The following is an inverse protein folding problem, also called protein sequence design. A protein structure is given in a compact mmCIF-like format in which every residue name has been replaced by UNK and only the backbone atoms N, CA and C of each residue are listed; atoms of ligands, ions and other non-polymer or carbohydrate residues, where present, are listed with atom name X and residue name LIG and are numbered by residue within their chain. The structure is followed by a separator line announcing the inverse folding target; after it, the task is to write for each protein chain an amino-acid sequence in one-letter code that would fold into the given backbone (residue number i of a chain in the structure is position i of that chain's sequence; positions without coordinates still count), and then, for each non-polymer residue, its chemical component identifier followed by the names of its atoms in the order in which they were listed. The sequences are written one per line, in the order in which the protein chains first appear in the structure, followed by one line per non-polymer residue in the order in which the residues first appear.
data_IF_413368256708
#
_entry.id   IF_413368256708
#
_cell.length_a   1.000
_cell.length_b   1.000
_cell.length_c   1.000
_cell.angle_alpha   90.00
_cell.angle_beta   90.00
_cell.angle_gamma   90.00
#
_symmetry.space_group_name_H-M   'P 1'
#
loop_
_entity.id
_entity.type
_entity.pdbx_description
1 polymer ?
#
# COMPACT_ATOMS: atom_id res chain seq x y z
N UNK A 1 -20.97 7.23 -14.51
CA UNK A 1 -22.02 6.33 -14.14
C UNK A 1 -23.26 5.46 -14.27
N UNK A 2 -22.90 5.24 -15.33
CA UNK A 2 -23.50 4.32 -16.11
C UNK A 2 -22.71 2.89 -16.27
N UNK A 3 -21.61 2.94 -16.39
CA UNK A 3 -20.44 1.60 -16.55
C UNK A 3 -20.87 1.33 -15.30
N UNK A 4 -20.73 1.84 -13.82
CA UNK A 4 -20.43 1.24 -12.63
C UNK A 4 -22.16 0.27 -12.57
N UNK A 5 -23.33 1.27 -13.46
CA UNK A 5 -24.49 0.54 -12.76
C UNK A 5 -24.44 -1.02 -13.49
N UNK A 6 -23.88 -0.75 -14.93
CA UNK A 6 -23.65 -1.80 -16.24
C UNK A 6 -22.94 -3.08 -14.78
N UNK A 7 -21.75 -2.80 -14.67
CA UNK A 7 -21.22 -4.09 -13.78
C UNK A 7 -21.69 -3.86 -12.52
N UNK A 8 -22.67 -3.81 -11.77
CA UNK A 8 -23.20 -3.96 -10.82
C UNK A 8 -24.83 -5.38 -11.18
N UNK A 9 -25.11 -4.85 -12.51
CA UNK A 9 -25.74 -5.55 -13.10
C UNK A 9 -25.64 -6.88 -13.93
N UNK A 10 -24.09 -6.73 -14.20
CA UNK A 10 -23.41 -8.33 -14.53
C UNK A 10 -22.99 -9.08 -13.93
N UNK A 11 -22.56 -8.37 -12.18
CA UNK A 11 -22.22 -9.20 -11.25
C UNK A 11 -23.68 -9.83 -10.54
N UNK A 12 -24.65 -9.18 -10.14
CA UNK A 12 -25.57 -9.80 -9.51
C UNK A 12 -26.37 -10.47 -10.64
N UNK A 13 -26.67 -11.01 -11.76
CA UNK A 13 -27.11 -11.11 -12.71
C UNK A 13 -26.16 -12.64 -13.07
N UNK A 14 -24.96 -12.97 -12.92
CA UNK A 14 -23.93 -13.82 -12.94
C UNK A 14 -24.20 -14.38 -11.17
N UNK A 15 -24.11 -13.84 -10.16
CA UNK A 15 -24.55 -14.15 -9.02
C UNK A 15 -25.64 -14.75 -9.23
N UNK A 16 -26.78 -14.66 -9.11
CA UNK A 16 -28.18 -15.30 -9.44
C UNK A 16 -28.28 -16.69 -10.08
N UNK A 17 -27.64 -16.52 -11.56
CA UNK A 17 -26.77 -17.67 -12.26
C UNK A 17 -26.14 -18.75 -12.03
N UNK A 18 -25.06 -18.33 -11.22
CA UNK A 18 -24.44 -19.52 -10.27
C UNK A 18 -25.17 -20.09 -9.42
N UNK A 19 -25.69 -19.07 -8.54
CA UNK A 19 -26.88 -19.86 -7.54
C UNK A 19 -27.45 -20.73 -8.00
N UNK A 20 -28.63 -20.81 -8.63
CA UNK A 20 -29.31 -21.50 -9.53
C UNK A 20 -28.62 -22.33 -10.08
N UNK A 21 -27.46 -22.65 -10.87
CA UNK A 21 -26.67 -23.69 -11.19
C UNK A 21 -26.32 -24.46 -10.11
N UNK A 22 -25.57 -23.84 -8.70
CA UNK A 22 -25.48 -24.57 -7.93
C UNK A 22 -26.48 -25.27 -7.12
N UNK A 23 -27.76 -24.99 -7.20
CA UNK A 23 -28.67 -25.83 -6.66
C UNK A 23 -29.13 -27.18 -7.49
N UNK A 24 -29.28 -26.74 -8.68
CA UNK A 24 -29.57 -27.85 -9.69
C UNK A 24 -28.37 -28.84 -9.46
N UNK A 25 -27.16 -28.47 -9.75
CA UNK A 25 -26.02 -29.53 -9.22
C UNK A 25 -26.01 -30.21 -8.66
N UNK A 26 -26.96 -29.74 -7.31
CA UNK A 26 -26.97 -30.70 -5.81
C UNK A 26 -27.87 -31.58 -6.35
N UNK A 27 -29.40 -31.08 -7.02
CA UNK A 27 -30.62 -31.87 -7.15
C UNK A 27 -30.22 -33.23 -8.29
N UNK A 28 -30.05 -32.87 -9.21
CA UNK A 28 -29.38 -33.70 -10.84
C UNK A 28 -28.17 -34.20 -10.71
N UNK A 29 -27.57 -35.67 -9.93
CA UNK A 29 -26.43 -36.01 -10.06
C UNK A 29 -25.61 -35.69 -11.06
N UNK A 30 -24.26 -34.88 -10.19
CA UNK A 30 -23.58 -33.41 -10.92
C UNK A 30 -23.33 -34.15 -12.50
N UNK A 31 -23.34 -33.56 -13.46
CA UNK A 31 -22.95 -33.44 -14.74
C UNK A 31 -22.05 -32.70 -14.92
N UNK A 32 -20.59 -33.17 -14.95
CA UNK A 32 -19.58 -32.01 -15.69
C UNK A 32 -19.93 -31.16 -15.95
N UNK A 33 -20.57 -30.71 -17.03
CA UNK A 33 -20.91 -29.53 -17.49
C UNK A 33 -21.92 -28.61 -16.65
N UNK A 34 -22.56 -28.86 -15.96
CA UNK A 34 -23.06 -27.88 -15.10
C UNK A 34 -22.07 -27.68 -13.79
N UNK A 35 -21.04 -28.33 -13.10
CA UNK A 35 -19.99 -27.51 -12.47
C UNK A 35 -18.97 -26.56 -13.18
N UNK A 36 -19.10 -26.46 -14.67
CA UNK A 36 -18.13 -25.97 -15.19
C UNK A 36 -18.76 -24.06 -15.49
N UNK A 37 -20.37 -24.26 -15.97
CA UNK A 37 -21.05 -23.25 -16.07
C UNK A 37 -21.37 -22.73 -14.82
N UNK A 38 -21.34 -23.39 -13.51
CA UNK A 38 -21.20 -22.83 -12.23
C UNK A 38 -20.08 -21.84 -12.29
N UNK A 39 -18.65 -22.48 -12.11
CA UNK A 39 -17.33 -22.08 -12.08
C UNK A 39 -16.92 -21.18 -12.87
N UNK A 40 -17.85 -21.19 -14.11
CA UNK A 40 -17.50 -20.03 -14.81
C UNK A 40 -18.52 -19.00 -14.96
N UNK A 41 -19.64 -19.10 -14.09
CA UNK A 41 -20.21 -17.61 -13.34
C UNK A 41 -19.86 -17.41 -12.38
N UNK A 42 -19.38 -18.01 -11.09
CA UNK A 42 -18.55 -17.50 -10.10
C UNK A 42 -17.25 -16.96 -10.57
N UNK A 43 -16.50 -17.12 -11.30
CA UNK A 43 -15.46 -16.58 -11.85
C UNK A 43 -15.29 -15.04 -12.86
N UNK A 44 -17.02 -15.24 -13.30
CA UNK A 44 -17.33 -13.85 -13.94
C UNK A 44 -18.16 -12.94 -12.97
N UNK A 45 -18.66 -13.54 -12.04
CA UNK A 45 -18.96 -12.27 -10.95
C UNK A 45 -17.64 -11.89 -9.61
N UNK A 46 -16.73 -12.83 -9.84
CA UNK A 46 -15.47 -12.41 -8.61
C UNK A 46 -14.78 -11.41 -10.16
N UNK A 47 -14.39 -11.10 -11.22
CA UNK A 47 -13.62 -10.44 -12.03
C UNK A 47 -14.83 -9.54 -12.01
N UNK A 48 -16.20 -8.90 -12.12
CA UNK A 48 -16.98 -8.30 -12.55
C UNK A 48 -16.25 -7.12 -11.67
N UNK A 49 -16.73 -7.74 -9.64
CA UNK A 49 -16.66 -7.22 -8.80
C UNK A 49 -15.20 -6.75 -8.13
N UNK A 50 -14.00 -7.13 -8.87
CA UNK A 50 -12.51 -6.57 -8.72
C UNK A 50 -12.41 -5.67 -9.57
N UNK A 51 -12.70 -5.41 -10.69
CA UNK A 51 -13.00 -4.47 -12.07
C UNK A 51 -13.57 -2.70 -11.23
N UNK A 52 -14.99 -3.17 -10.32
CA UNK A 52 -15.29 -2.05 -9.66
C UNK A 52 -14.01 -0.97 -8.70
N UNK A 53 -13.61 -1.55 -8.17
CA UNK A 53 -12.41 -0.39 -7.58
C UNK A 53 -11.42 -0.72 -8.20
N UNK A 54 -10.96 -1.34 -9.32
CA UNK A 54 -9.85 -0.82 -10.23
C UNK A 54 -10.21 0.26 -10.98
N UNK A 55 -11.49 0.37 -11.52
CA UNK A 55 -12.23 1.58 -12.20
C UNK A 55 -12.15 3.03 -11.95
N UNK A 56 -12.34 2.57 -10.19
CA UNK A 56 -12.14 4.15 -9.88
C UNK A 56 -10.75 4.44 -9.34
N UNK A 57 -9.74 3.47 -9.24
CA UNK A 57 -8.22 3.78 -8.97
C UNK A 57 -7.90 4.14 -10.54
N UNK A 58 -8.20 4.03 -11.89
CA UNK A 58 -7.99 4.78 -13.22
C UNK A 58 -8.68 5.98 -13.50
N UNK A 59 -9.80 6.50 -12.42
CA UNK A 59 -10.32 7.58 -12.04
C UNK A 59 -9.00 8.53 -11.74
N UNK A 60 -8.82 8.19 -10.49
CA UNK A 60 -7.39 8.67 -9.69
C UNK A 60 -6.09 9.21 -10.73
N UNK A 61 -5.71 10.42 -11.02
CA UNK A 61 -4.80 10.49 -11.93
C UNK A 61 -3.19 9.77 -10.94
N UNK A 62 -3.36 9.75 -9.62
CA UNK A 62 -2.30 9.28 -9.12
C UNK A 62 -2.23 7.68 -9.11
N UNK A 63 -3.32 6.55 -9.22
CA UNK A 63 -3.72 5.79 -9.27
C UNK A 63 -3.34 5.41 -10.31
N UNK A 64 -3.84 5.76 -11.20
CA UNK A 64 -3.84 5.19 -12.99
C UNK A 64 -3.30 4.10 -13.00
N UNK A 65 -1.62 4.06 -12.80
CA UNK A 65 -1.14 3.03 -13.19
C UNK A 65 -1.14 2.18 -12.80
N UNK A 66 -1.78 2.24 -11.19
CA UNK A 66 -2.15 0.44 -10.64
C UNK A 66 -3.36 0.12 -11.06
N UNK A 67 -4.54 1.00 -11.44
CA UNK A 67 -5.82 0.63 -11.54
C UNK A 67 -5.69 -0.13 -13.07
N UNK A 68 -4.76 0.28 -13.56
CA UNK A 68 -4.73 -0.60 -15.11
C UNK A 68 -4.15 -1.46 -15.16
N UNK A 69 -3.07 -1.84 -14.30
CA UNK A 69 -2.23 -2.98 -14.04
C UNK A 69 -3.48 -3.61 -13.54
N UNK A 70 -3.97 -3.35 -12.25
CA UNK A 70 -5.32 -4.36 -11.69
C UNK A 70 -6.58 -4.83 -12.65
N UNK A 71 -6.57 -3.79 -13.74
CA UNK A 71 -7.45 -4.28 -14.11
C UNK A 71 -7.11 -5.38 -15.68
N UNK A 72 -5.87 -5.23 -15.94
CA UNK A 72 -4.97 -6.25 -16.99
C UNK A 72 -4.71 -7.19 -16.20
N UNK A 73 -4.31 -7.37 -14.72
CA UNK A 73 -4.60 -8.86 -14.22
C UNK A 73 -6.24 -9.38 -14.19
N UNK A 74 -6.85 -8.42 -13.57
CA UNK A 74 -8.37 -9.27 -13.70
C UNK A 74 -8.91 -9.91 -14.93
N UNK A 75 -8.15 -9.36 -15.90
CA UNK A 75 -8.49 -9.79 -17.22
C UNK A 75 -7.91 -11.08 -17.39
N UNK A 76 -6.49 -11.41 -17.54
CA UNK A 76 -5.82 -12.31 -17.61
C UNK A 76 -6.07 -13.32 -16.38
N UNK A 77 -6.70 -13.22 -15.28
CA UNK A 77 -7.08 -14.33 -14.03
C UNK A 77 -8.17 -14.66 -15.08
N UNK A 78 -8.82 -13.64 -15.52
CA UNK A 78 -10.84 -14.29 -15.73
C UNK A 78 -10.53 -15.26 -16.97
N UNK A 79 -9.17 -15.02 -18.04
CA UNK A 79 -9.23 -15.90 -18.99
C UNK A 79 -8.31 -16.89 -18.49
N UNK A 80 -7.68 -17.61 -17.49
CA UNK A 80 -6.93 -18.50 -17.07
C UNK A 80 -8.08 -18.97 -16.47
N UNK A 81 -8.48 -18.60 -15.72
CA UNK A 81 -9.64 -19.47 -14.83
C UNK A 81 -11.10 -19.88 -15.54
N UNK A 82 -11.19 -19.01 -16.96
CA UNK A 82 -11.97 -19.65 -18.10
C UNK A 82 -11.20 -20.98 -18.97
N UNK A 83 -9.89 -20.91 -18.95
CA UNK A 83 -9.47 -21.67 -19.67
C UNK A 83 -9.12 -23.07 -18.94
N UNK A 84 -9.02 -23.11 -17.68
CA UNK A 84 -9.28 -24.26 -16.97
C UNK A 84 -10.40 -24.76 -16.11
N UNK A 85 -11.39 -23.88 -16.71
CA UNK A 85 -12.96 -24.30 -16.59
C UNK A 85 -13.08 -25.27 -17.63
N UNK A 86 -13.09 -25.15 -18.53
CA UNK A 86 -13.01 -25.21 -19.97
C UNK A 86 -12.28 -26.79 -20.28
N UNK A 87 -11.21 -27.28 -19.22
CA UNK A 87 -10.35 -28.23 -19.68
C UNK A 87 -9.35 -27.52 -21.15
N UNK A 88 -8.46 -27.05 -21.52
CA UNK A 88 -8.33 -26.50 -22.38
C UNK A 88 -6.78 -27.06 -22.50
N UNK A 89 -6.75 -28.26 -21.79
CA UNK A 89 -5.65 -29.10 -22.04
C UNK A 89 -5.68 -30.07 -23.38
N UNK A 90 -7.03 -30.55 -23.50
CA UNK A 90 -8.30 -30.85 -24.44
C UNK A 90 -7.64 -30.43 -26.06
N UNK A 91 -7.35 -28.83 -26.29
CA UNK A 91 -7.19 -28.07 -27.21
C UNK A 91 -5.39 -28.05 -27.35
N UNK A 92 -4.59 -28.00 -25.93
CA UNK A 92 -3.44 -27.84 -25.82
C UNK A 92 -2.60 -28.63 -24.94
N UNK A 93 -2.17 -29.75 -25.44
CA UNK A 93 -1.75 -30.93 -25.06
C UNK A 93 -0.59 -30.92 -24.36
N UNK A 94 -0.18 -29.47 -24.27
CA UNK A 94 1.33 -29.16 -23.43
C UNK A 94 0.97 -28.40 -22.37
N UNK A 95 -0.08 -28.31 -21.90
CA UNK A 95 -0.65 -27.45 -20.77
C UNK A 95 -1.16 -28.14 -19.59
N UNK A 96 -0.19 -28.78 -18.74
CA UNK A 96 -0.84 -28.92 -17.53
C UNK A 96 -2.10 -28.04 -17.06
N UNK A 97 -3.23 -28.97 -16.20
CA UNK A 97 -4.01 -27.76 -16.02
C UNK A 97 -3.31 -27.60 -14.22
N UNK A 98 -2.76 -28.41 -13.90
CA UNK A 98 -1.94 -28.01 -12.72
C UNK A 98 -0.96 -26.35 -12.74
N UNK A 99 -0.53 -26.39 -13.87
CA UNK A 99 0.76 -25.39 -14.12
C UNK A 99 -0.21 -24.13 -14.33
N UNK A 100 -1.55 -24.35 -15.18
CA UNK A 100 -1.89 -23.13 -15.38
C UNK A 100 -2.91 -22.40 -13.99
N UNK A 101 -3.24 -23.61 -13.41
CA UNK A 101 -3.72 -23.17 -11.89
C UNK A 101 -2.49 -22.53 -10.91
N UNK A 102 -1.49 -23.19 -10.63
CA UNK A 102 -0.31 -22.14 -9.84
C UNK A 102 0.25 -20.97 -10.47
N UNK A 103 0.14 -20.70 -12.01
CA UNK A 103 0.16 -19.54 -12.91
C UNK A 103 -0.73 -18.44 -12.37
N UNK A 104 -1.91 -18.78 -12.11
CA UNK A 104 -3.02 -17.92 -11.56
C UNK A 104 -2.68 -16.90 -10.39
N UNK A 105 -3.26 -18.51 -9.25
CA UNK A 105 -2.22 -17.99 -7.97
C UNK A 105 -1.19 -17.13 -7.67
N UNK A 106 -0.24 -16.95 -8.59
CA UNK A 106 1.14 -16.72 -8.51
C UNK A 106 1.05 -15.28 -9.10
N UNK A 107 0.32 -14.93 -9.66
CA UNK A 107 0.17 -13.54 -10.70
C UNK A 107 -1.14 -12.72 -9.56
N UNK A 108 -2.17 -13.31 -9.22
CA UNK A 108 -2.70 -13.18 -8.17
C UNK A 108 -1.60 -12.55 -6.93
N UNK A 109 -1.17 -13.77 -5.94
CA UNK A 109 -0.24 -13.19 -5.18
C UNK A 109 0.80 -11.63 -5.00
N UNK A 110 1.44 -12.27 -6.71
CA UNK A 110 2.53 -10.93 -6.89
C UNK A 110 2.11 -9.81 -7.51
N UNK A 111 0.77 -9.52 -8.29
CA UNK A 111 0.07 -8.68 -8.27
C UNK A 111 -0.18 -7.53 -7.42
N UNK A 112 -1.17 -8.27 -6.80
CA UNK A 112 -1.56 -7.15 -5.34
C UNK A 112 -0.41 -6.16 -5.09
N UNK A 113 0.76 -7.18 -4.57
CA UNK A 113 1.95 -6.15 -4.43
C UNK A 113 2.58 -4.99 -5.06
N UNK A 114 2.38 -5.29 -6.23
CA UNK A 114 2.64 -4.70 -7.45
C UNK A 114 1.95 -3.41 -7.80
N UNK A 115 0.98 -3.85 -7.34
CA UNK A 115 -0.15 -2.47 -7.45
C UNK A 115 -0.09 -1.39 -6.42
N UNK A 116 0.15 -2.32 -5.46
CA UNK A 116 0.68 -1.02 -4.30
C UNK A 116 2.26 -0.70 -4.29
N UNK A 117 2.43 -1.09 -4.81
CA UNK A 117 4.31 -0.44 -5.27
C UNK A 117 3.66 0.52 -5.90
N UNK A 118 3.36 0.35 -7.59
CA UNK A 118 3.39 1.44 -8.57
C UNK A 118 2.38 2.55 -8.47
N UNK A 119 1.23 2.22 -7.29
CA UNK A 119 0.66 3.37 -6.56
C UNK A 119 1.36 4.31 -5.80
N UNK A 120 2.33 3.44 -4.98
CA UNK A 120 3.53 4.34 -4.06
C UNK A 120 4.80 5.19 -4.94
N UNK A 121 5.27 4.34 -6.10
CA UNK A 121 5.86 4.66 -7.19
C UNK A 121 5.76 6.33 -7.40
N UNK A 122 4.49 6.90 -7.42
CA UNK A 122 3.69 8.11 -7.78
C UNK A 122 3.53 9.04 -6.36
N UNK A 123 4.54 8.60 -5.40
CA UNK A 123 4.17 9.79 -4.21
C UNK A 123 5.36 9.90 -4.14
N UNK A 124 5.96 11.72 -4.39
CA UNK A 124 7.47 12.33 -4.34
C UNK A 124 8.07 11.15 -3.35
N UNK A 125 7.73 11.14 -1.93
CA UNK A 125 8.48 10.83 -0.85
C UNK A 125 8.95 9.12 -1.01
N UNK A 126 7.97 8.31 -1.61
CA UNK A 126 8.74 6.96 -1.88
C UNK A 126 7.98 6.56 -3.33
N UNK A 127 8.86 7.27 -4.06
CA UNK A 127 8.81 6.95 -5.37
C UNK A 127 9.46 5.91 -6.01
N UNK A 128 11.23 6.21 -5.47
CA UNK A 128 12.37 4.87 -5.52
C UNK A 128 11.55 3.53 -4.75
N UNK A 129 11.24 3.61 -3.56
CA UNK A 129 11.03 3.03 -3.04
C UNK A 129 9.76 1.81 -3.94
N UNK A 130 8.83 2.40 -4.35
CA UNK A 130 7.51 2.10 -5.56
C UNK A 130 8.33 1.06 -6.21
N UNK A 131 8.89 1.76 -7.41
CA UNK A 131 9.55 1.22 -8.27
C UNK A 131 10.48 -0.37 -8.41
N UNK A 132 11.54 0.08 -7.23
CA UNK A 132 11.79 -0.59 -6.45
C UNK A 132 11.45 -2.17 -6.12
N UNK A 133 10.07 -1.95 -5.36
CA UNK A 133 8.75 -3.16 -5.34
C UNK A 133 8.49 -3.20 -6.21
N UNK A 134 7.98 -2.19 -7.17
CA UNK A 134 7.28 -3.07 -8.57
C UNK A 134 8.18 -4.24 -9.68
N UNK A 135 9.57 -3.78 -9.70
CA UNK A 135 10.64 -4.17 -10.15
C UNK A 135 10.51 -5.48 -9.34
N UNK A 136 11.10 -5.91 -7.78
CA UNK A 136 10.98 -7.13 -7.79
C UNK A 136 9.84 -7.82 -7.63
N UNK A 137 8.44 -7.54 -7.72
CA UNK A 137 7.76 -8.06 -7.45
C UNK A 137 7.40 -9.01 -9.22
N UNK A 138 7.90 -8.06 -10.16
CA UNK A 138 8.20 -8.56 -11.71
C UNK A 138 9.02 -10.10 -11.59
N UNK A 139 10.30 -9.67 -10.93
CA UNK A 139 11.17 -10.30 -10.79
C UNK A 139 10.66 -11.74 -10.22
N UNK A 140 10.17 -11.45 -9.33
CA UNK A 140 9.62 -13.04 -7.95
C UNK A 140 8.35 -13.24 -9.47
N UNK A 141 7.23 -12.62 -10.24
CA UNK A 141 6.82 -13.71 -10.95
C UNK A 141 7.27 -14.30 -12.10
N UNK A 142 8.51 -13.42 -12.26
CA UNK A 142 9.08 -13.94 -13.84
C UNK A 142 9.70 -15.60 -13.15
N UNK A 143 10.70 -15.41 -12.20
CA UNK A 143 11.44 -16.54 -11.18
C UNK A 143 9.90 -17.86 -11.09
N UNK A 144 8.82 -17.62 -10.37
CA UNK A 144 7.76 -18.36 -10.12
C UNK A 144 7.49 -18.59 -11.48
N UNK A 145 6.94 -17.82 -12.89
CA UNK A 145 6.36 -18.43 -13.68
C UNK A 145 7.43 -19.61 -14.78
N UNK A 146 8.77 -19.02 -14.59
CA UNK A 146 9.56 -19.80 -14.64
C UNK A 146 10.35 -21.03 -14.34
N UNK A 147 9.93 -21.38 -13.12
CA UNK A 147 9.87 -22.60 -12.06
C UNK A 147 8.66 -23.43 -12.30
N UNK A 148 7.52 -22.52 -13.15
CA UNK A 148 6.25 -24.08 -13.38
C UNK A 148 6.29 -23.92 -15.16
N UNK A 149 6.87 -23.36 -15.78
CA UNK A 149 6.83 -23.98 -17.05
C UNK A 149 8.11 -23.93 -17.54
N UNK A 150 9.09 -23.91 -17.44
CA UNK A 150 10.21 -24.60 -17.59
C UNK A 150 10.09 -26.11 -18.05
N UNK A 151 10.08 -26.97 -19.10
CA UNK A 151 10.36 -28.30 -19.71
C UNK A 151 10.67 -28.96 -18.61
N UNK A 152 9.79 -30.14 -18.72
CA UNK A 152 10.11 -31.14 -17.65
C UNK A 152 11.51 -32.06 -18.02
N UNK A 153 11.11 -32.15 -19.47
CA UNK A 153 12.15 -32.57 -20.05
C UNK A 153 14.34 -31.66 -19.81
N UNK A 154 14.10 -30.24 -19.72
CA UNK A 154 15.28 -29.82 -19.18
C UNK A 154 15.09 -29.38 -17.34
N UNK A 155 14.02 -29.88 -17.11
CA UNK A 155 14.44 -30.39 -15.48
C UNK A 155 15.77 -30.96 -14.94
N UNK A 156 16.66 -29.81 -15.08
CA UNK A 156 17.70 -30.34 -14.11
C UNK A 156 17.51 -30.22 -12.59
N UNK A 157 17.90 -30.63 -11.55
CA UNK A 157 17.58 -30.73 -10.25
C UNK A 157 16.93 -29.23 -9.63
N UNK A 158 17.04 -27.94 -10.12
CA UNK A 158 17.15 -26.65 -10.06
C UNK A 158 15.67 -26.52 -9.96
N UNK A 159 14.29 -26.85 -9.86
CA UNK A 159 13.00 -26.46 -9.97
C UNK A 159 12.70 -25.84 -8.89
N UNK A 160 13.55 -26.64 -7.25
CA UNK A 160 12.92 -26.24 -6.07
C UNK A 160 13.92 -24.74 -6.11
N UNK A 161 14.88 -24.84 -6.50
CA UNK A 161 16.08 -24.04 -6.12
C UNK A 161 15.69 -22.72 -6.65
N UNK A 162 14.62 -22.70 -8.11
CA UNK A 162 14.26 -21.44 -8.26
C UNK A 162 12.78 -21.09 -7.46
N UNK A 163 11.89 -21.83 -6.97
CA UNK A 163 11.04 -21.83 -6.04
C UNK A 163 11.38 -21.04 -4.83
N UNK A 164 12.43 -21.40 -4.18
CA UNK A 164 12.71 -21.24 -3.05
C UNK A 164 13.67 -19.62 -3.30
N UNK A 165 13.88 -19.36 -4.15
CA UNK A 165 14.76 -18.08 -4.80
C UNK A 165 14.01 -17.39 -4.63
N UNK A 166 12.65 -17.69 -5.41
CA UNK A 166 11.70 -16.53 -5.86
C UNK A 166 11.25 -16.43 -3.89
N UNK A 167 10.88 -17.41 -3.28
CA UNK A 167 10.32 -16.95 -2.19
C UNK A 167 11.37 -15.99 -1.28
N UNK A 168 12.78 -16.52 -1.37
CA UNK A 168 14.12 -15.19 -0.73
C UNK A 168 13.51 -14.01 -1.28
N UNK A 169 13.73 -14.06 -2.39
CA UNK A 169 13.22 -12.25 -3.08
C UNK A 169 11.93 -11.75 -2.32
N UNK A 170 10.91 -12.43 -2.73
CA UNK A 170 9.77 -12.29 -1.89
C UNK A 170 9.57 -11.44 -0.65
N UNK A 171 10.34 -12.70 0.46
CA UNK A 171 10.48 -12.45 1.78
C UNK A 171 11.39 -10.62 1.93
N UNK A 172 12.88 -11.43 1.52
CA UNK A 172 13.79 -10.15 1.63
C UNK A 172 13.47 -8.79 0.85
N UNK A 173 12.73 -9.00 -0.26
CA UNK A 173 12.72 -7.95 -1.20
C UNK A 173 11.58 -6.82 -0.68
N UNK A 174 10.67 -7.15 0.21
CA UNK A 174 10.25 -6.06 1.44
C UNK A 174 10.77 -5.11 2.00
N UNK A 175 11.92 -5.62 2.45
CA UNK A 175 12.78 -5.09 3.43
C UNK A 175 13.53 -3.85 2.64
N UNK A 176 14.17 -4.25 1.82
CA UNK A 176 14.80 -2.90 0.74
C UNK A 176 13.79 -2.18 0.51
N UNK A 177 12.89 -2.39 0.28
CA UNK A 177 11.07 -1.22 -0.35
C UNK A 177 11.19 -0.57 0.90
N UNK A 178 10.96 -0.97 1.92
CA UNK A 178 10.69 -0.24 3.38
C UNK A 178 11.89 0.28 3.81
N UNK A 179 13.31 0.05 3.37
CA UNK A 179 14.13 0.76 4.17
C UNK A 179 14.51 2.19 2.84
N UNK A 180 14.10 1.88 2.06
CA UNK A 180 13.86 2.98 0.45
C UNK A 180 13.05 4.41 0.83
N UNK A 181 11.92 3.88 1.53
CA UNK A 181 10.94 4.84 1.79
C UNK A 181 11.59 6.40 2.21
N UNK A 182 11.19 6.98 1.81
CA UNK A 182 11.02 8.45 2.09
C UNK A 182 13.00 9.08 1.05
N UNK A 183 13.66 8.35 0.44
CA UNK A 183 14.51 9.07 -0.02
C UNK A 183 14.35 9.49 -1.22
N UNK A 184 13.58 9.94 -1.85
CA UNK A 184 12.87 10.84 -2.76
C UNK A 184 12.04 12.03 -1.91
N UNK A 185 12.32 12.44 -0.94
CA UNK A 185 11.46 13.36 0.23
C UNK A 185 12.67 14.49 0.58
N UNK A 186 14.07 14.48 0.28
CA UNK A 186 14.60 15.38 0.43
C UNK A 186 15.41 15.11 2.27
N UNK A 187 14.48 13.93 2.83
CA UNK A 187 14.94 13.79 4.25
C UNK A 187 16.01 12.28 3.93
N UNK A 188 17.28 12.80 3.49
CA UNK A 188 17.76 11.59 3.66
C UNK A 188 18.68 11.35 4.71
N UNK A 189 18.60 9.95 5.29
CA UNK A 189 19.21 9.60 6.34
C UNK A 189 20.36 8.59 6.30
N UNK A 190 21.32 8.40 6.52
CA UNK A 190 22.19 7.36 6.12
C UNK A 190 21.94 6.07 6.54
N UNK A 191 21.02 6.01 7.59
CA UNK A 191 20.56 4.45 8.14
C UNK A 191 19.78 3.71 6.89
N UNK A 192 18.91 4.49 6.07
CA UNK A 192 18.52 3.79 5.01
C UNK A 192 19.26 3.19 4.18
N UNK A 193 20.83 3.87 3.82
CA UNK A 193 21.16 2.67 3.42
C UNK A 193 22.23 1.20 3.91
N UNK A 194 22.03 1.33 5.14
CA UNK A 194 22.85 0.10 5.97
C UNK A 194 21.04 -0.81 5.60
N UNK A 195 19.99 -0.45 6.05
CA UNK A 195 18.82 -1.54 5.56
C UNK A 195 18.44 -1.90 4.55
N UNK A 196 19.44 -1.12 3.53
CA UNK A 196 19.03 -1.93 2.37
C UNK A 196 20.39 -2.87 2.19
N UNK A 197 21.84 -2.34 2.32
CA UNK A 197 22.78 -3.04 2.49
C UNK A 197 22.54 -4.42 2.85
N UNK A 198 22.05 -4.29 4.25
CA UNK A 198 21.74 -5.45 5.01
C UNK A 198 20.59 -6.37 4.52
N UNK A 199 19.53 -6.18 4.14
CA UNK A 199 18.87 -6.50 2.99
C UNK A 199 18.88 -7.56 2.09
N UNK A 200 20.03 -6.75 1.63
CA UNK A 200 20.70 -7.14 0.11
C UNK A 200 21.84 -8.15 0.19
N UNK A 201 22.40 -8.13 0.97
CA UNK A 201 23.55 -8.86 1.46
C UNK A 201 22.87 -10.39 2.52
N UNK A 202 21.96 -10.10 3.18
CA UNK A 202 21.21 -11.05 3.21
C UNK A 202 19.94 -12.31 2.02
N UNK A 203 19.88 -11.31 1.56
CA UNK A 203 19.07 -11.99 -0.14
C UNK A 203 20.06 -12.82 -0.50
N UNK A 204 21.58 -11.77 -0.89
CA UNK A 204 22.55 -12.98 -2.14
C UNK A 204 23.03 -14.44 -0.77
N UNK A 205 22.86 -14.08 0.88
CA UNK A 205 23.10 -15.15 1.21
C UNK A 205 22.18 -16.45 1.27
N UNK A 206 20.71 -15.89 1.26
CA UNK A 206 20.19 -16.79 1.53
C UNK A 206 20.08 -17.76 -0.25
N UNK A 207 20.72 -16.96 -1.25
CA UNK A 207 20.55 -16.82 -2.33
C UNK A 207 21.14 -17.85 -2.85
N UNK A 208 22.76 -17.93 -2.10
CA UNK A 208 23.99 -18.57 -2.54
C UNK A 208 23.85 -19.56 -1.73
N UNK A 209 23.05 -19.74 -0.24
CA UNK A 209 22.92 -21.10 0.07
C UNK A 209 21.99 -21.60 -0.27
N UNK A 210 20.81 -21.66 -0.97
CA UNK A 210 20.04 -22.56 -1.60
C UNK A 210 20.84 -23.41 -3.01
N UNK A 211 21.01 -22.30 -3.80
CA UNK A 211 22.04 -23.09 -4.96
C UNK A 211 23.41 -23.42 -4.63
N UNK A 212 23.35 -23.40 -3.55
CA UNK A 212 25.03 -24.47 -3.09
C UNK A 212 24.46 -25.64 -2.07
N UNK A 213 23.19 -25.79 -1.91
CA UNK A 213 22.28 -27.01 -1.29
C UNK A 213 22.83 -26.40 0.71
N UNK A 214 23.16 -26.00 0.94
CA UNK A 214 23.84 -25.61 2.29
C UNK A 214 22.50 -25.45 3.24
N UNK A 215 21.90 -26.31 3.44
CA UNK A 215 20.81 -26.38 4.66
C UNK A 215 21.59 -26.24 6.09
N UNK A 216 22.11 -26.27 6.58
CA UNK A 216 22.59 -25.42 7.79
C UNK A 216 22.34 -23.75 7.86
N UNK A 217 21.60 -23.69 9.33
CA UNK A 217 21.66 -22.38 9.18
C UNK A 217 22.46 -21.84 10.04
N UNK A 218 22.85 -20.50 9.09
CA UNK A 218 23.81 -19.58 9.49
C UNK A 218 23.96 -18.53 10.52
N UNK A 219 23.83 -18.32 11.74
CA UNK A 219 24.12 -17.50 12.64
C UNK A 219 24.37 -15.81 12.23
N UNK A 220 25.17 -15.74 11.28
CA UNK A 220 25.28 -14.82 10.43
C UNK A 220 24.32 -14.54 9.61
N UNK A 221 23.57 -15.16 9.00
CA UNK A 221 22.37 -14.73 8.02
C UNK A 221 21.54 -14.01 9.12
N UNK A 222 20.79 -14.92 9.71
CA UNK A 222 19.89 -14.61 11.16
C UNK A 222 20.40 -13.12 11.76
N UNK A 223 21.60 -12.94 11.89
CA UNK A 223 22.19 -11.38 12.53
C UNK A 223 21.61 -10.18 11.61
N UNK A 224 22.39 -10.48 10.25
CA UNK A 224 22.15 -9.84 9.38
C UNK A 224 20.76 -9.29 8.74
N UNK A 225 19.75 -10.53 8.60
CA UNK A 225 18.48 -10.49 8.54
C UNK A 225 17.53 -9.82 9.43
N UNK A 226 17.86 -10.08 11.22
CA UNK A 226 17.65 -9.26 11.85
C UNK A 226 17.59 -7.75 11.92
N UNK A 227 19.10 -7.59 11.47
CA UNK A 227 19.23 -6.13 11.81
C UNK A 227 18.86 -5.65 10.25
N UNK A 228 18.28 -5.77 8.97
CA UNK A 228 17.95 -5.33 7.99
C UNK A 228 16.51 -5.09 8.26
N UNK A 229 15.90 -5.80 9.28
CA UNK A 229 14.08 -5.76 9.81
C UNK A 229 13.44 -4.49 10.85
N UNK A 230 14.75 -4.88 11.89
CA UNK A 230 15.18 -3.61 12.64
C UNK A 230 15.11 -2.26 11.96
N UNK A 231 16.30 -2.19 11.07
CA UNK A 231 16.46 -1.15 10.30
C UNK A 231 15.19 -0.82 9.61
N UNK A 232 14.53 -1.81 8.28
CA UNK A 232 13.35 -1.10 7.80
C UNK A 232 12.41 -0.73 8.64
N UNK A 233 11.87 -1.16 9.71
CA UNK A 233 11.28 -1.18 10.56
C UNK A 233 10.79 -0.02 11.16
N UNK A 234 12.37 0.50 11.44
CA UNK A 234 12.53 2.12 12.22
C UNK A 234 12.16 2.88 11.09
N UNK A 235 12.77 2.60 10.00
CA UNK A 235 12.64 3.58 8.82
C UNK A 235 11.02 4.04 8.15
N UNK A 236 10.07 3.37 8.88
CA UNK A 236 8.77 3.03 8.42
C UNK A 236 8.38 3.75 9.61
N UNK A 237 8.45 3.46 10.97
CA UNK A 237 7.68 3.54 12.15
C UNK A 237 8.21 5.80 12.46
N UNK A 238 9.28 5.92 11.58
CA UNK A 238 9.65 7.18 12.15
C UNK A 238 9.26 8.59 11.01
N UNK A 239 8.56 7.72 10.18
CA UNK A 239 7.45 8.34 8.80
C UNK A 239 6.17 8.55 9.51
N UNK A 240 6.16 7.87 10.27
CA UNK A 240 4.23 8.35 11.15
C UNK A 240 4.47 9.19 11.62
N UNK A 241 3.31 10.57 10.86
CA UNK A 241 2.66 11.72 11.41
C UNK A 241 2.73 11.63 13.00
N UNK A 242 3.19 12.57 14.50
CA UNK A 242 2.82 12.40 15.62
C UNK A 242 2.90 13.08 16.08
N UNK A 243 1.81 14.16 16.85
CA UNK A 243 2.14 14.91 17.28
C UNK A 243 3.18 14.88 18.60
N UNK A 244 3.74 15.80 19.43
CA UNK A 244 5.29 15.74 19.93
C UNK A 244 5.12 14.92 21.32
N UNK A 245 3.57 14.79 21.88
CA UNK A 245 3.57 14.18 22.99
C UNK A 245 3.49 12.58 22.60
N UNK A 246 3.18 12.56 21.29
CA UNK A 246 2.87 11.05 20.81
C UNK A 246 4.12 9.94 20.90
N UNK A 247 5.96 10.97 20.23
CA UNK A 247 6.87 10.63 20.18
C UNK A 247 7.63 9.51 20.94
N UNK A 248 6.89 9.17 22.04
CA UNK A 248 7.78 8.16 22.95
C UNK A 248 7.70 6.91 22.32
N UNK A 249 5.75 6.84 21.80
CA UNK A 249 5.56 5.65 21.43
C UNK A 249 6.11 4.86 20.22
N UNK A 250 6.79 5.96 19.32
CA UNK A 250 7.48 5.49 18.09
C UNK A 250 8.96 5.11 18.78
N UNK A 251 9.47 5.69 19.78
CA UNK A 251 10.86 5.03 20.35
C UNK A 251 10.66 4.01 20.82
N UNK A 252 9.22 3.70 21.78
CA UNK A 252 9.18 2.43 22.45
C UNK A 252 9.26 1.40 21.63
N UNK A 253 8.54 1.48 20.74
CA UNK A 253 8.19 0.64 19.05
C UNK A 253 9.44 -0.17 18.80
N UNK A 254 10.50 1.19 18.46
CA UNK A 254 11.72 1.00 17.79
C UNK A 254 12.46 -0.04 18.92
N UNK A 255 12.23 0.50 19.97
CA UNK A 255 13.06 -0.35 21.35
C UNK A 255 13.02 -1.46 21.45
N UNK A 256 11.10 -1.51 21.03
CA UNK A 256 10.84 -3.40 21.29
C UNK A 256 11.19 -4.19 20.20
N UNK A 257 11.33 -3.72 18.71
CA UNK A 257 11.70 -4.40 17.64
C UNK A 257 13.24 -4.63 17.59
N UNK A 258 14.25 -3.69 18.37
CA UNK A 258 15.40 -3.95 18.21
C UNK A 258 15.97 -5.14 19.41
N UNK A 259 15.45 -5.07 20.64
CA UNK A 259 15.62 -6.02 21.30
C UNK A 259 15.38 -7.11 21.02
N UNK A 260 13.91 -7.39 20.34
CA UNK A 260 13.68 -8.72 19.83
C UNK A 260 14.54 -8.78 18.75
N UNK A 261 15.40 -8.20 17.52
CA UNK A 261 16.22 -8.32 16.23
C UNK A 261 17.45 -9.17 17.21
N UNK A 262 18.00 -7.88 18.63
CA UNK A 262 19.19 -8.14 19.51
C UNK A 262 19.01 -10.01 19.81
N UNK A 263 18.17 -10.06 20.65
CA UNK A 263 17.22 -11.49 21.20
C UNK A 263 18.14 -12.57 20.41
N UNK A 264 17.12 -12.53 19.54
CA UNK A 264 17.16 -13.46 17.84
C UNK A 264 18.76 -13.83 17.38
N UNK A 265 19.21 -12.88 17.26
CA UNK A 265 20.70 -12.95 16.96
C UNK A 265 21.56 -13.55 18.11
N UNK A 266 21.66 -13.11 19.25
CA UNK A 266 22.42 -13.92 20.48
C UNK A 266 22.29 -15.02 20.78
N UNK A 267 20.69 -15.67 20.06
CA UNK A 267 20.36 -17.17 20.17
C UNK A 267 20.80 -18.02 19.20
N UNK A 268 20.71 -17.09 17.81
CA UNK A 268 21.52 -17.41 16.48
C UNK A 268 22.91 -17.88 16.29
N UNK A 269 23.99 -16.47 17.27
CA UNK A 269 25.24 -16.73 17.40
C UNK A 269 25.93 -18.03 18.70
N UNK A 270 24.50 -18.78 18.88
CA UNK A 270 24.71 -20.23 19.95
C UNK A 270 25.77 -19.65 20.86
N UNK A 271 25.46 -17.95 21.56
CA UNK A 271 26.02 -17.96 22.61
C UNK A 271 25.18 -18.23 24.43
N UNK A 272 24.49 -19.11 23.66
CA UNK A 272 23.48 -19.52 25.00
C UNK A 272 23.52 -20.74 25.23
N UNK A 273 23.82 -21.60 26.57
CA UNK A 273 24.52 -22.88 26.26
C UNK A 273 22.78 -23.36 27.10
N UNK A 274 22.96 -24.35 27.85
CA UNK A 274 22.18 -25.35 27.76
C UNK A 274 20.18 -25.03 27.72
N UNK A 275 20.07 -26.29 27.23
CA UNK A 275 18.73 -25.81 26.52
C UNK A 275 17.47 -25.13 27.78
N UNK A 276 17.69 -24.84 28.56
CA UNK A 276 16.46 -23.92 29.50
C UNK A 276 16.50 -22.90 29.42
N UNK A 277 17.97 -22.19 28.68
CA UNK A 277 18.04 -21.15 28.33
C UNK A 277 17.24 -19.93 27.09
N UNK A 278 17.57 -21.37 26.10
CA UNK A 278 16.67 -21.18 25.00
C UNK A 278 14.97 -21.09 24.87
N UNK A 279 14.49 -21.72 25.71
CA UNK A 279 12.79 -21.71 26.04
C UNK A 279 12.57 -19.79 26.84
N UNK A 280 13.45 -19.46 28.28
CA UNK A 280 13.02 -18.36 28.17
C UNK A 280 13.41 -17.07 27.76
N UNK A 281 14.89 -17.26 26.80
CA UNK A 281 15.22 -16.06 25.47
C UNK A 281 13.78 -16.45 24.26
N UNK A 282 13.23 -17.52 24.57
CA UNK A 282 12.34 -17.49 22.73
C UNK A 282 10.95 -16.49 23.31
N UNK A 283 10.72 -17.51 25.16
CA UNK A 283 9.90 -16.49 25.11
C UNK A 283 9.65 -14.80 25.54
N UNK A 284 11.11 -14.26 25.74
CA UNK A 284 11.44 -12.78 25.83
C UNK A 284 11.29 -11.99 24.30
N UNK A 285 11.80 -12.80 23.26
CA UNK A 285 12.00 -12.54 21.74
C UNK A 285 10.21 -12.42 21.52
N UNK A 286 9.57 -13.39 21.78
CA UNK A 286 7.97 -13.12 20.60
C UNK A 286 7.27 -12.17 21.81
N UNK A 287 8.03 -12.17 23.32
CA UNK A 287 7.30 -10.92 24.11
C UNK A 287 7.18 -9.34 23.64
N UNK A 288 8.94 -9.07 23.00
CA UNK A 288 9.19 -7.69 22.67
C UNK A 288 8.92 -7.98 21.09
N UNK A 289 8.69 -9.16 20.39
CA UNK A 289 8.19 -9.15 18.35
C UNK A 289 6.58 -8.42 18.57
N UNK A 290 5.87 -9.65 19.72
CA UNK A 290 4.31 -8.58 19.80
C UNK A 290 4.28 -7.32 20.65
N UNK A 291 5.22 -6.58 21.53
CA UNK A 291 5.12 -5.63 21.60
C UNK A 291 4.93 -4.27 20.36
N UNK A 292 6.61 -5.28 19.75
CA UNK A 292 6.88 -3.97 18.43
C UNK A 292 5.52 -3.97 17.82
N UNK A 293 4.89 -5.42 17.02
CA UNK A 293 3.64 -5.21 16.32
C UNK A 293 2.70 -4.71 16.77
N UNK A 294 2.08 -4.66 18.15
CA UNK A 294 1.26 -3.65 18.69
C UNK A 294 1.24 -2.15 18.71
N UNK A 295 2.94 -2.08 18.90
CA UNK A 295 3.35 -0.36 19.03
C UNK A 295 3.30 0.06 17.14
N UNK A 296 3.41 -0.71 16.61
CA UNK A 296 3.08 -0.69 15.22
C UNK A 296 1.82 -0.22 14.31
N UNK A 297 1.29 -1.27 15.17
CA UNK A 297 -0.69 -0.93 14.56
C UNK A 297 -0.95 0.22 14.98
N UNK A 298 -0.50 0.53 16.54
CA UNK A 298 -0.85 2.16 17.67
C UNK A 298 -0.60 3.05 16.76
N UNK A 299 0.47 3.16 16.65
CA UNK A 299 1.14 4.04 14.99
C UNK A 299 0.15 4.74 14.06
N UNK A 300 -0.02 3.29 13.49
CA UNK A 300 -1.02 3.58 12.47
C UNK A 300 -2.00 4.20 12.37
N UNK A 301 -2.71 3.96 13.48
CA UNK A 301 -4.27 3.99 14.45
C UNK A 301 -3.74 5.79 14.43
N UNK A 302 -2.58 6.21 15.28
CA UNK A 302 -2.04 7.45 15.58
C UNK A 302 -1.97 8.40 14.38
N UNK A 303 -1.39 8.04 13.35
CA UNK A 303 -0.87 8.51 11.98
C UNK A 303 -2.41 8.82 11.30
N UNK A 304 -3.26 8.23 11.33
CA UNK A 304 -4.48 7.86 10.75
C UNK A 304 -5.54 9.27 11.20
N UNK A 305 -5.39 9.31 12.85
CA UNK A 305 -6.04 10.32 13.33
C UNK A 305 -5.35 11.20 13.23
N UNK A 306 -4.44 11.50 13.43
CA UNK A 306 -3.32 13.07 13.32
C UNK A 306 -3.39 13.16 11.83
N UNK A 307 -3.91 12.24 10.36
CA UNK A 307 -3.79 12.71 9.47
C UNK A 307 -5.00 13.67 9.37
N UNK A 308 -4.62 14.85 9.16
CA UNK A 308 -5.21 15.97 9.06
C UNK A 308 -6.29 15.55 7.58
N UNK A 309 -6.96 15.33 7.68
CA UNK A 309 -7.87 15.74 6.47
C UNK A 309 -8.00 16.84 5.49
N UNK A 310 -6.92 16.93 4.95
CA UNK A 310 -6.52 17.71 3.54
C UNK A 310 -7.98 17.84 3.01
N UNK A 311 -8.72 18.65 3.72
CA UNK A 311 -10.24 19.50 2.53
C UNK A 311 -9.50 20.24 1.47
N UNK A 312 -9.73 19.15 0.67
CA UNK A 312 -9.37 19.43 -1.12
C UNK A 312 -10.47 20.81 -0.91
N UNK A 313 -10.10 21.99 -1.18
CA UNK A 313 -10.90 23.23 -0.92
C UNK A 313 -11.82 23.42 -1.85
N UNK A 314 -12.86 22.98 -1.49
CA UNK A 314 -14.43 22.33 -2.15
C UNK A 314 -15.01 24.04 -2.69
N UNK A 315 -14.44 25.28 -2.50
CA UNK A 315 -14.67 26.22 -3.48
C UNK A 315 -13.95 25.71 -4.49
N UNK A 316 -15.42 25.77 -5.50
CA UNK A 316 -15.19 26.23 -6.69
C UNK A 316 -14.46 27.51 -6.76
N UNK A 317 -13.24 27.72 -7.53
CA UNK A 317 -12.58 29.01 -7.39
C UNK A 317 -13.62 30.57 -7.50
N UNK A 318 -13.67 31.02 -6.84
CA UNK A 318 -14.61 32.24 -6.38
C UNK A 318 -14.30 33.33 -6.90
N UNK A 319 -14.73 33.27 -8.27
CA UNK A 319 -13.96 33.59 -9.64
C UNK A 319 -14.44 35.76 -9.95
N UNK A 320 -15.40 35.63 -9.20
CA UNK A 320 -16.46 37.15 -8.82
C UNK A 320 -17.12 37.15 -7.38
N UNK A 321 -17.12 38.18 -6.80
CA UNK A 321 -17.87 38.87 -5.92
C UNK A 321 -18.37 40.31 -5.93
N UNK A 322 -19.31 40.00 -5.51
CA UNK A 322 -20.43 41.28 -5.41
C UNK A 322 -19.93 42.19 -3.98
N UNK A 323 -19.68 43.38 -4.35
CA UNK A 323 -19.40 44.34 -3.43
C UNK A 323 -19.73 45.93 -3.79
N UNK A 324 -19.80 46.95 -2.70
CA UNK A 324 -20.51 47.77 -2.91
C UNK A 324 -18.88 49.02 -3.02
N UNK A 325 -18.61 49.91 -4.02
CA UNK A 325 -17.45 50.81 -4.33
C UNK A 325 -17.52 51.76 -3.36
N UNK A 326 -16.58 51.71 -2.09
CA UNK A 326 -16.58 53.13 -1.26
C UNK A 326 -16.17 54.35 -1.88
N UNK A 327 -15.89 54.58 -3.40
CA UNK A 327 -16.00 55.94 -3.64
C UNK A 327 -17.67 56.46 -4.45
N UNK A 328 -18.02 55.60 -4.70
CA UNK A 328 -19.26 55.78 -5.62
C UNK A 328 -20.94 55.03 -5.44
N UNK A 329 -20.55 54.28 -4.65
CA UNK A 329 -21.37 53.57 -3.75
C UNK A 329 -22.18 52.81 -4.78
N UNK A 330 -21.75 52.62 -5.82
CA UNK A 330 -22.15 51.66 -7.00
C UNK A 330 -22.03 49.77 -6.48
N UNK A 331 -22.93 49.81 -6.86
CA UNK A 331 -22.68 47.78 -6.44
C UNK A 331 -22.47 47.49 -7.64
N UNK A 332 -21.26 46.45 -7.76
CA UNK A 332 -20.80 45.46 -9.11
C UNK A 332 -20.20 44.28 -8.83
N UNK A 333 -20.20 43.65 -9.78
CA UNK A 333 -19.28 42.62 -9.37
C UNK A 333 -18.10 42.34 -10.16
N UNK A 334 -17.21 41.94 -9.08
CA UNK A 334 -15.81 42.45 -9.69
C UNK A 334 -15.06 40.94 -9.54
N UNK A 335 -14.26 40.57 -10.39
CA UNK A 335 -13.16 39.31 -10.03
C UNK A 335 -12.69 39.68 -9.12
N UNK A 336 -11.93 38.48 -8.45
CA UNK A 336 -11.38 37.72 -7.20
C UNK A 336 -9.90 38.52 -8.24
N UNK A 337 -8.63 39.35 -6.82
CA UNK A 337 -7.67 39.86 -7.32
C UNK A 337 -7.54 41.26 -7.45
N UNK A 338 -7.27 41.67 -8.30
CA UNK A 338 -6.59 42.78 -9.06
C UNK A 338 -8.14 43.36 -10.22
N UNK A 339 -9.08 44.37 -9.31
CA UNK A 339 -10.03 44.85 -10.27
C UNK A 339 -10.08 46.35 -10.12
N UNK A 340 -10.69 47.04 -11.08
CA UNK A 340 -11.01 48.36 -11.11
C UNK A 340 -12.92 48.43 -11.23
N UNK A 341 -13.04 49.17 -10.63
CA UNK A 341 -14.44 50.16 -10.45
C UNK A 341 -14.96 50.33 -11.50
N UNK A 342 -16.33 50.06 -12.44
CA UNK A 342 -16.55 51.02 -13.78
C UNK A 342 -17.41 51.70 -13.73
N UNK A 343 -17.44 52.30 -12.43
CA UNK A 343 -18.20 54.06 -12.66
C UNK A 343 -16.82 55.13 -11.95
N UNK A 344 -15.79 54.55 -11.43
CA UNK A 344 -14.86 55.63 -10.81
C UNK A 344 -13.38 55.30 -11.14
N UNK A 345 -13.32 53.81 -11.88
CA UNK A 345 -11.74 53.53 -12.05
C UNK A 345 -11.11 53.44 -10.76
N UNK A 346 -11.45 53.44 -9.65
CA UNK A 346 -10.57 53.01 -8.15
C UNK A 346 -10.56 51.32 -8.43
N UNK A 347 -9.02 51.11 -8.09
CA UNK A 347 -8.32 49.90 -8.15
C UNK A 347 -8.78 49.25 -7.14
N UNK A 348 -9.80 48.15 -6.86
CA UNK A 348 -9.69 46.80 -6.16
C UNK A 348 -8.98 45.92 -5.92
N UNK A 349 -8.03 45.72 -5.02
CA UNK A 349 -7.35 44.20 -4.38
C UNK A 349 -8.13 43.17 -3.35
N UNK A 350 -9.11 42.25 -4.17
CA UNK A 350 -9.62 41.40 -3.25
C UNK A 350 -8.91 39.89 -2.84
N UNK A 351 -8.48 39.62 -1.79
CA UNK A 351 -7.81 38.31 -1.37
C UNK A 351 -8.91 37.58 -0.61
N UNK A 352 -9.36 36.41 -0.83
CA UNK A 352 -9.71 35.61 -0.24
C UNK A 352 -8.74 34.57 0.89
N UNK A 353 -9.05 34.80 2.17
CA UNK A 353 -8.28 33.71 2.83
C UNK A 353 -9.35 32.94 3.92
N UNK A 354 -9.23 31.80 3.83
CA UNK A 354 -9.58 30.77 4.97
C UNK A 354 -9.19 30.93 5.93
N UNK A 355 -9.97 31.02 7.01
CA UNK A 355 -8.82 31.59 8.30
C UNK A 355 -8.76 30.69 8.92
N UNK A 356 -7.09 30.07 9.20
CA UNK A 356 -6.50 28.93 9.67
C UNK A 356 -5.94 28.90 10.74
N UNK A 357 -5.68 28.45 11.70
CA UNK A 357 -5.15 28.38 12.91
C UNK A 357 -3.62 28.23 12.96
N UNK A 358 -2.74 29.54 12.92
CA UNK A 358 -1.25 29.68 13.18
C UNK A 358 -0.31 28.35 13.59
N UNK A 359 -0.83 27.70 14.42
CA UNK A 359 -0.58 26.69 14.74
C UNK A 359 -0.18 25.21 14.26
N UNK A 360 -1.58 25.25 13.75
CA UNK A 360 -1.99 23.83 12.95
C UNK A 360 -2.45 23.27 11.52
N UNK A 361 -2.82 24.94 11.14
CA UNK A 361 -3.64 25.12 10.24
C UNK A 361 -5.06 24.52 9.44
N UNK A 362 -5.45 24.16 10.62
CA UNK A 362 -7.42 23.81 11.02
C UNK A 362 -8.36 24.92 10.44
N UNK A 363 -8.81 24.32 9.76
CA UNK A 363 -10.14 25.65 9.39
C UNK A 363 -11.03 26.52 10.46
N UNK A 364 -10.44 27.67 10.56
CA UNK A 364 -11.38 28.32 11.84
C UNK A 364 -13.00 28.46 11.20
N UNK A 365 -13.10 28.21 9.74
CA UNK A 365 -14.19 28.80 9.57
C UNK A 365 -15.61 28.63 10.07
N UNK A 366 -16.47 29.31 10.88
CA UNK A 366 -17.46 28.47 11.77
C UNK A 366 -17.35 28.35 12.94
N UNK A 367 -15.96 28.28 13.15
CA UNK A 367 -15.66 27.86 15.26
C UNK A 367 -15.94 28.60 15.93
N UNK A 368 -17.09 28.35 16.75
CA UNK A 368 -17.42 29.23 17.99
C UNK A 368 -16.42 29.67 18.93
N UNK A 369 -15.16 28.42 19.27
CA UNK A 369 -14.29 28.38 20.27
C UNK A 369 -13.41 29.30 19.86
N UNK A 370 -13.03 29.87 21.15
CA UNK A 370 -11.76 31.31 21.08
C UNK A 370 -10.88 30.30 20.87
N UNK A 371 -10.39 29.09 20.94
CA UNK A 371 -9.58 27.67 20.81
C UNK A 371 -9.37 26.88 20.04
N UNK A 372 -8.41 26.43 18.93
CA UNK A 372 -8.34 25.49 17.90
C UNK A 372 -8.95 23.97 18.52
N UNK A 373 -9.55 23.68 18.18
CA UNK A 373 -10.02 21.86 18.62
C UNK A 373 -9.03 21.00 18.47
N UNK A 374 -8.48 21.24 17.66
CA UNK A 374 -7.03 20.13 17.11
C UNK A 374 -6.14 20.54 18.14
N UNK A 375 -5.32 21.60 17.86
CA UNK A 375 -4.06 22.10 19.00
C UNK A 375 -4.04 22.68 19.93
N UNK A 376 -5.52 23.48 20.55
CA UNK A 376 -6.04 24.21 21.71
C UNK A 376 -5.34 25.63 21.71
N UNK A 377 -4.16 26.04 20.54
CA UNK A 377 -3.81 27.43 20.22
C UNK A 377 -5.12 28.38 20.44
N UNK A 378 -4.99 29.19 21.29
CA UNK A 378 -5.73 30.05 21.10
C UNK A 378 -5.94 31.06 19.77
N UNK A 379 -7.20 31.02 18.95
CA UNK A 379 -7.35 31.48 17.82
C UNK A 379 -8.32 32.91 17.45
N UNK A 380 -9.28 33.27 18.39
CA UNK A 380 -10.08 34.40 18.80
C UNK A 380 -9.70 34.99 20.04
N UNK A 381 -8.73 35.93 19.93
CA UNK A 381 -8.54 36.65 21.09
C UNK A 381 -7.38 38.06 20.33
N UNK A 382 -7.64 38.25 19.19
CA UNK A 382 -6.59 40.09 18.69
C UNK A 382 -7.82 40.69 17.51
N UNK A 383 -8.50 40.23 17.32
CA UNK A 383 -9.73 40.96 16.23
C UNK A 383 -10.96 41.12 17.51
N UNK A 384 -10.73 42.13 18.23
CA UNK A 384 -11.61 42.98 18.74
C UNK A 384 -11.04 44.91 18.80
N UNK A 385 -10.00 44.49 18.50
CA UNK A 385 -9.33 45.99 18.35
C UNK A 385 -9.76 46.19 17.07
N UNK A 386 -11.16 47.47 17.06
CA UNK A 386 -11.40 48.24 15.98
C UNK A 386 -10.04 48.89 15.63
N UNK A 387 -10.16 49.39 14.43
CA UNK A 387 -9.47 50.57 13.71
C UNK A 387 -9.03 51.51 14.88
N UNK A 388 -7.78 51.98 14.82
CA UNK A 388 -7.24 53.13 15.50
C UNK A 388 -8.35 54.38 15.16
N UNK A 389 -9.03 54.89 15.61
CA UNK A 389 -9.98 56.26 15.12
C UNK A 389 -8.86 57.31 14.40
#
# INVERSE_FOLDING_TARGET
MELRRLFLKIMLGSLALAAVFGILGVLVAASDALWRVMTTAFVTAGAAALMIPMSMMVDRQRARGAGLLGMGLVVVEFVVGLALTWSLERALPFVDDEQLALSMVFVAITGIPAMFFLWMARTKIASIAGWVGAILSAVVLVLLLAAIWLPRSVRMPWDDDLFATSGAVASLGPLMVASLVGIGGGDRRWWQWLGVIAATVSAVMVIVAIWQDIREGSGMFVTITSAAVVLAHANLVVRCPLSAGQRWLRWSTIGAASAAGLLVSVVALEFLGPANRQEFMGRLIAAFAIAAGCGSLALLVLARLNRRVDFEPSLEPIVAMTIVCPRCHKKQSIAVGDARCDNCALRIHTRIEDPRCPSCGYALYRLESDRCPECGTVVRGAASDGPPA
#
